data_IF_698512717313
#
_entry.id   IF_698512717313
#
_cell.length_a   1.000
_cell.length_b   1.000
_cell.length_c   1.000
_cell.angle_alpha   90.00
_cell.angle_beta   90.00
_cell.angle_gamma   90.00
#
_symmetry.space_group_name_H-M   'P 1'
#
loop_
_entity.id
_entity.type
_entity.pdbx_description
1 polymer ?
#
# COMPACT_ATOMS: atom_id res chain seq x y z
N UNK A 1 3.32 20.40 2.04
CA UNK A 1 2.49 19.42 1.68
C UNK A 1 2.80 18.79 2.93
N UNK A 2 1.37 18.40 3.43
CA UNK A 2 1.18 17.62 4.49
C UNK A 2 0.59 16.72 3.85
N UNK A 3 1.44 15.30 3.15
CA UNK A 3 1.06 14.32 2.78
C UNK A 3 0.80 13.26 3.91
N UNK A 4 -0.27 12.60 4.55
CA UNK A 4 -0.42 11.22 5.38
C UNK A 4 -0.84 9.80 4.78
N UNK A 5 -0.11 9.18 5.22
CA UNK A 5 -0.50 7.60 4.54
C UNK A 5 -0.64 6.48 5.54
N UNK A 6 -1.85 5.79 5.44
CA UNK A 6 -2.20 4.81 6.56
C UNK A 6 -2.38 3.46 5.76
N UNK A 7 -1.03 2.79 5.64
CA UNK A 7 -1.22 1.57 5.16
C UNK A 7 -2.09 0.75 4.82
N UNK A 8 -3.00 0.50 6.41
CA UNK A 8 -4.19 -0.23 6.14
C UNK A 8 -3.48 -2.03 6.96
N UNK A 9 -4.14 -2.15 8.01
CA UNK A 9 -4.22 -3.70 8.51
C UNK A 9 -4.20 -4.82 7.46
N UNK A 10 -3.73 -6.34 8.07
CA UNK A 10 -3.72 -7.31 7.26
C UNK A 10 -3.91 -8.25 8.08
N UNK A 11 -5.07 -8.63 9.02
CA UNK A 11 -5.69 -9.86 9.76
C UNK A 11 -5.35 -11.04 9.46
N UNK A 12 -5.57 -11.97 9.80
CA UNK A 12 -5.60 -13.41 9.47
C UNK A 12 -7.36 -14.15 10.10
N UNK A 13 -7.81 -14.68 9.28
CA UNK A 13 -8.55 -14.92 9.99
C UNK A 13 -8.44 -16.17 10.71
N UNK A 14 -9.20 -16.23 11.66
CA UNK A 14 -9.07 -17.52 12.68
C UNK A 14 -10.23 -18.43 12.43
N UNK A 15 -9.36 -19.65 12.45
CA UNK A 15 -9.87 -20.96 12.24
C UNK A 15 -10.44 -22.04 13.43
N UNK A 16 -11.36 -22.22 13.75
CA UNK A 16 -11.50 -22.73 14.88
C UNK A 16 -10.95 -24.30 14.88
N UNK A 17 -10.30 -24.64 15.51
CA UNK A 17 -9.53 -26.27 15.37
C UNK A 17 -9.52 -27.06 16.42
N UNK A 18 -10.70 -26.63 17.23
CA UNK A 18 -11.20 -27.33 19.01
C UNK A 18 -11.54 -28.58 18.61
N UNK A 19 -10.85 -29.57 19.58
CA UNK A 19 -10.84 -31.02 19.33
C UNK A 19 -11.87 -31.17 20.47
N UNK A 20 -12.21 -32.54 20.64
CA UNK A 20 -13.54 -32.81 21.40
C UNK A 20 -12.46 -33.23 22.67
N UNK A 21 -11.44 -33.46 22.56
CA UNK A 21 -10.38 -33.25 24.26
C UNK A 21 -10.06 -31.98 24.46
N UNK A 22 -10.48 -30.89 23.95
CA UNK A 22 -10.31 -29.63 24.79
C UNK A 22 -11.09 -29.41 25.14
N UNK A 23 -11.10 -29.28 26.44
CA UNK A 23 -12.22 -28.67 27.65
C UNK A 23 -12.24 -27.26 27.87
N UNK A 24 -10.94 -26.81 28.20
CA UNK A 24 -11.28 -25.49 29.18
C UNK A 24 -10.75 -24.23 28.40
N UNK A 25 -9.93 -24.58 27.01
CA UNK A 25 -9.74 -23.32 26.07
C UNK A 25 -10.25 -23.76 24.82
N UNK A 26 -10.39 -22.93 23.72
CA UNK A 26 -10.72 -23.33 22.30
C UNK A 26 -9.52 -22.97 21.74
N UNK A 27 -8.90 -23.52 20.39
CA UNK A 27 -7.43 -23.48 19.81
C UNK A 27 -7.69 -23.21 18.11
N UNK A 28 -7.02 -22.85 17.73
CA UNK A 28 -7.55 -21.82 16.60
C UNK A 28 -6.01 -21.90 15.51
N UNK A 29 -6.38 -22.82 13.97
CA UNK A 29 -5.34 -22.32 12.98
C UNK A 29 -5.37 -21.03 12.59
N UNK A 30 -4.31 -20.16 11.68
CA UNK A 30 -4.27 -18.83 11.30
C UNK A 30 -5.18 -19.47 9.83
N UNK A 31 -5.89 -18.81 9.26
CA UNK A 31 -6.78 -18.75 8.11
C UNK A 31 -6.31 -17.76 7.10
N UNK A 32 -6.86 -16.99 6.38
CA UNK A 32 -6.08 -16.50 5.25
C UNK A 32 -6.06 -15.00 5.52
N UNK A 33 -5.33 -14.45 5.10
CA UNK A 33 -5.21 -12.81 5.48
C UNK A 33 -6.20 -12.08 4.48
N UNK A 34 -6.56 -10.77 5.33
CA UNK A 34 -7.60 -10.09 4.23
C UNK A 34 -7.06 -8.46 4.90
N UNK A 35 -6.37 -8.46 3.80
CA UNK A 35 -6.37 -7.16 3.49
C UNK A 35 -6.68 -5.84 3.62
N UNK A 36 -6.72 -5.05 4.24
CA UNK A 36 -7.38 -3.40 4.24
C UNK A 36 -6.91 -2.68 3.55
N UNK A 37 -8.17 -1.64 2.71
CA UNK A 37 -7.60 -0.69 2.10
C UNK A 37 -6.43 0.27 2.86
N UNK A 38 -5.42 0.94 1.75
CA UNK A 38 -4.60 2.00 2.63
C UNK A 38 -4.96 2.91 1.78
N UNK A 39 -4.77 4.50 2.74
CA UNK A 39 -5.25 5.24 2.27
C UNK A 39 -4.28 6.58 2.50
N UNK A 40 -4.42 7.50 1.38
CA UNK A 40 -3.56 8.68 1.19
C UNK A 40 -3.74 10.03 1.31
N UNK A 41 -3.50 10.72 2.09
CA UNK A 41 -4.06 12.17 2.36
C UNK A 41 -3.38 12.87 1.94
N UNK A 42 -3.88 13.74 0.21
CA UNK A 42 -3.36 14.84 -0.07
C UNK A 42 -3.70 15.90 -0.58
N UNK A 43 -2.83 17.28 -1.27
CA UNK A 43 -3.74 17.99 -1.59
C UNK A 43 -3.81 17.86 -2.74
N UNK A 44 -5.35 17.38 -3.16
CA UNK A 44 -5.53 17.48 -4.44
C UNK A 44 -4.85 18.41 -5.56
N UNK A 45 -4.28 18.44 -6.99
CA UNK A 45 -2.71 19.35 -7.39
C UNK A 45 -2.98 18.45 -8.64
N UNK A 46 -3.75 19.81 -9.95
CA UNK A 46 -3.72 19.02 -11.23
C UNK A 46 -2.48 19.53 -11.86
N UNK A 47 -1.75 20.28 -11.24
CA UNK A 47 0.07 20.18 -12.42
C UNK A 47 0.44 18.95 -12.34
N UNK A 48 0.32 18.07 -10.90
CA UNK A 48 0.64 16.66 -10.72
C UNK A 48 0.81 15.87 -10.89
N UNK A 49 1.67 15.37 -12.04
CA UNK A 49 1.32 14.10 -13.05
C UNK A 49 0.93 12.70 -12.09
N UNK A 50 0.99 12.95 -10.76
CA UNK A 50 1.07 11.53 -9.94
C UNK A 50 -0.78 11.41 -9.11
N UNK A 51 -1.11 12.84 -9.02
CA UNK A 51 -2.79 13.21 -8.61
C UNK A 51 -3.38 12.68 -9.98
N UNK A 52 -3.04 13.32 -11.54
CA UNK A 52 -3.93 12.88 -12.31
C UNK A 52 -3.65 11.32 -12.69
N UNK A 53 -2.76 10.64 -12.06
CA UNK A 53 -2.39 9.74 -12.45
C UNK A 53 -3.59 8.61 -11.39
N UNK A 54 -3.40 9.18 -10.57
CA UNK A 54 -3.94 8.61 -9.37
C UNK A 54 -5.30 8.21 -9.33
N UNK A 55 -5.94 9.85 -9.62
CA UNK A 55 -7.18 9.96 -10.52
C UNK A 55 -7.81 8.98 -11.18
N UNK A 56 -7.12 8.64 -12.17
CA UNK A 56 -7.63 8.41 -13.61
C UNK A 56 -7.26 6.46 -13.89
N UNK A 57 -6.53 6.13 -12.20
CA UNK A 57 -6.10 4.81 -12.07
C UNK A 57 -7.59 4.91 -11.05
N UNK A 58 -8.07 5.55 -10.09
CA UNK A 58 -9.39 5.38 -9.61
C UNK A 58 -10.93 5.27 -10.49
N UNK A 59 -10.77 5.68 -11.97
CA UNK A 59 -11.63 5.71 -12.83
C UNK A 59 -11.93 4.91 -13.56
N UNK A 60 -10.43 4.00 -13.62
CA UNK A 60 -10.25 2.66 -14.74
C UNK A 60 -11.46 1.61 -14.17
N UNK A 61 -12.22 0.83 -15.00
CA UNK A 61 -12.65 -0.40 -14.86
C UNK A 61 -11.34 -2.07 -14.43
N UNK A 62 -10.12 -1.29 -14.72
CA UNK A 62 -9.06 -2.29 -14.89
C UNK A 62 -8.58 -2.55 -13.32
N UNK A 63 -9.05 -3.42 -12.59
CA UNK A 63 -8.39 -3.84 -11.05
C UNK A 63 -7.35 -4.24 -11.17
N UNK A 64 -6.59 -4.28 -12.21
CA UNK A 64 -5.27 -5.48 -11.99
C UNK A 64 -4.34 -4.44 -10.80
N UNK A 65 -4.15 -5.14 -10.06
CA UNK A 65 -2.82 -4.50 -9.26
C UNK A 65 -1.68 -4.13 -9.42
N UNK A 66 -1.62 -2.77 -8.83
CA UNK A 66 -0.09 -1.95 -9.32
C UNK A 66 0.21 -2.41 -8.20
N UNK A 67 1.99 -2.76 -8.07
CA UNK A 67 2.83 -2.49 -7.29
C UNK A 67 3.22 -1.40 -6.63
N UNK A 68 3.03 -0.31 -5.36
CA UNK A 68 3.17 0.68 -4.52
C UNK A 68 4.16 0.80 -3.69
N UNK A 69 5.30 1.35 -3.77
CA UNK A 69 6.41 1.45 -3.58
C UNK A 69 6.23 2.92 -2.16
N UNK A 70 6.38 2.96 -1.24
CA UNK A 70 6.17 3.88 -0.09
C UNK A 70 7.78 4.14 0.76
N UNK A 71 8.81 5.27 0.55
CA UNK A 71 9.83 5.13 1.09
C UNK A 71 9.76 6.01 2.36
N UNK A 72 10.77 5.54 2.98
CA UNK A 72 10.90 6.42 4.45
C UNK A 72 12.09 7.66 4.41
N UNK A 73 11.73 8.84 4.86
CA UNK A 73 12.44 9.75 4.90
C UNK A 73 14.40 9.33 5.37
N UNK A 74 14.37 7.95 5.51
CA UNK A 74 15.72 7.85 6.39
C UNK A 74 17.21 7.68 4.97
N UNK A 75 16.82 8.16 3.23
CA UNK A 75 17.08 8.12 2.54
C UNK A 75 16.07 9.32 1.55
N UNK A 76 16.93 9.43 0.37
CA UNK A 76 16.79 10.79 -1.15
C UNK A 76 16.45 9.56 -2.28
N UNK A 77 17.24 8.16 -2.18
CA UNK A 77 16.78 7.77 -4.02
C UNK A 77 15.59 7.45 -4.04
N UNK A 78 15.11 7.17 -5.21
CA UNK A 78 13.87 6.80 -5.82
C UNK A 78 13.68 5.12 -6.59
N UNK A 79 12.85 4.59 -6.04
CA UNK A 79 13.06 3.59 -7.11
C UNK A 79 12.93 3.62 -8.51
N UNK A 80 12.66 2.25 -9.07
CA UNK A 80 12.97 2.21 -10.56
C UNK A 80 11.84 1.08 -10.99
N UNK A 81 11.67 1.30 -12.05
CA UNK A 81 10.76 -0.10 -12.50
C UNK A 81 12.06 -0.85 -12.90
N UNK A 82 11.90 -2.49 -12.42
CA UNK A 82 12.73 -3.66 -13.19
C UNK A 82 12.93 -3.65 -14.24
N UNK A 83 13.91 -3.88 -15.44
CA UNK A 83 14.31 -4.44 -16.39
C UNK A 83 13.63 -6.16 -16.74
N UNK A 84 13.31 -6.59 -17.64
CA UNK A 84 13.09 -7.97 -17.82
C UNK A 84 14.33 -8.54 -17.30
N UNK A 85 14.37 -9.87 -16.72
CA UNK A 85 15.51 -10.20 -15.79
C UNK A 85 16.42 -9.52 -15.06
N UNK A 86 15.90 -8.67 -14.40
CA UNK A 86 16.72 -7.85 -13.33
C UNK A 86 17.03 -8.75 -12.12
N UNK A 87 18.27 -8.47 -11.46
CA UNK A 87 18.53 -9.29 -10.46
C UNK A 87 17.79 -8.12 -8.80
N UNK A 88 17.44 -8.72 -7.77
CA UNK A 88 17.43 -7.95 -6.49
C UNK A 88 15.59 -7.37 -6.71
N UNK A 89 14.82 -7.60 -7.20
CA UNK A 89 13.95 -6.74 -7.81
C UNK A 89 12.88 -7.33 -6.72
N UNK A 90 11.86 -6.30 -6.07
CA UNK A 90 10.46 -6.45 -5.36
C UNK A 90 9.50 -6.34 -6.09
N UNK A 91 8.60 -7.27 -6.50
CA UNK A 91 7.52 -6.90 -6.92
C UNK A 91 7.42 -5.86 -8.28
N UNK A 92 8.40 -6.60 -8.87
CA UNK A 92 8.68 -5.22 -10.30
C UNK A 92 9.70 -3.99 -10.21
N UNK A 93 9.96 -3.71 -9.22
CA UNK A 93 10.14 -2.51 -8.44
C UNK A 93 12.51 -3.26 -8.38
N UNK A 94 13.21 -2.59 -8.62
CA UNK A 94 14.58 -1.85 -8.19
C UNK A 94 14.59 -0.84 -7.24
N UNK A 95 14.87 -1.25 -5.46
CA UNK A 95 14.99 -0.69 -4.83
C UNK A 95 15.94 0.07 -4.33
N UNK A 96 16.65 1.20 -4.03
CA UNK A 96 17.99 1.74 -3.53
C UNK A 96 18.27 0.81 -2.15
N UNK A 97 19.02 0.76 -1.65
CA UNK A 97 19.84 0.53 -0.37
C UNK A 97 19.66 1.15 0.76
N UNK A 98 19.32 2.64 0.26
CA UNK A 98 20.11 3.67 1.08
C UNK A 98 18.78 4.43 2.19
N UNK A 99 17.84 3.76 1.76
CA UNK A 99 16.09 3.90 2.35
C UNK A 99 15.33 2.84 2.63
N UNK A 100 14.99 2.89 3.80
CA UNK A 100 13.80 1.81 4.01
C UNK A 100 12.53 2.03 3.34
N UNK A 101 12.01 0.33 2.84
CA UNK A 101 10.45 0.63 2.02
C UNK A 101 9.80 -0.10 2.67
N UNK A 102 8.55 -0.03 2.65
CA UNK A 102 7.12 -0.31 2.55
C UNK A 102 6.39 -0.67 1.25
N UNK A 103 6.74 -1.89 0.58
CA UNK A 103 5.75 -2.51 -0.38
C UNK A 103 4.80 -2.87 -0.17
N UNK A 104 4.02 -2.86 -1.51
CA UNK A 104 2.20 -3.61 -1.33
C UNK A 104 1.69 -3.53 -2.43
N UNK A 105 0.64 -4.30 -2.59
CA UNK A 105 -0.12 -4.68 -4.09
C UNK A 105 -1.33 -4.09 -4.24
N UNK A 106 -1.65 -3.52 -5.24
CA UNK A 106 -3.07 -3.63 -5.18
C UNK A 106 -3.78 -1.96 -6.24
N UNK A 107 -4.99 -1.74 -6.36
CA UNK A 107 -5.64 -1.15 -6.93
C UNK A 107 -6.36 0.39 -6.71
N UNK A 108 -6.18 1.43 -7.11
CA UNK A 108 -6.85 3.18 -6.90
C UNK A 108 -8.21 2.47 -6.84
N UNK A 109 -9.12 2.56 -5.47
CA UNK A 109 -10.23 2.05 -5.60
C UNK A 109 -11.44 3.42 -5.54
N UNK A 110 -10.88 4.85 -5.29
CA UNK A 110 -11.55 5.41 -4.67
C UNK A 110 -10.47 6.76 -4.96
N UNK A 111 -10.82 8.16 -5.39
CA UNK A 111 -9.98 9.14 -5.32
C UNK A 111 -11.27 10.69 -5.15
N UNK A 112 -11.62 10.61 -4.12
CA UNK A 112 -12.69 11.55 -3.65
C UNK A 112 -11.99 13.32 -3.84
N UNK A 113 -12.78 14.11 -4.46
CA UNK A 113 -12.14 15.52 -3.87
C UNK A 113 -13.23 15.97 -3.07
N UNK A 114 -12.79 17.08 -1.84
CA UNK A 114 -13.73 17.84 -1.08
C UNK A 114 -13.03 19.29 -1.60
N UNK A 115 -13.71 20.01 -1.63
CA UNK A 115 -13.69 21.67 -1.90
C UNK A 115 -14.43 22.13 -0.61
N UNK A 116 -14.03 23.27 -0.12
CA UNK A 116 -13.82 23.62 0.56
C UNK A 116 -13.73 25.30 0.67
N UNK A 117 -14.63 26.17 1.43
CA UNK A 117 -14.75 27.43 0.91
C UNK A 117 -12.91 27.88 1.68
N UNK A 118 -12.55 29.15 1.16
CA UNK A 118 -11.22 29.43 1.43
C UNK A 118 -10.44 28.53 2.03
N UNK A 119 -10.37 27.30 1.17
CA UNK A 119 -9.20 25.85 1.27
C UNK A 119 -8.45 25.52 0.39
N UNK A 120 -7.56 24.99 0.45
CA UNK A 120 -6.98 24.29 -0.97
C UNK A 120 -8.10 22.60 -1.43
N UNK A 121 -7.96 22.47 -2.06
CA UNK A 121 -8.76 21.45 -2.54
C UNK A 121 -7.99 19.90 -2.11
N UNK A 122 -8.34 18.94 -1.30
CA UNK A 122 -7.77 17.94 -0.48
C UNK A 122 -8.91 16.45 -1.04
N UNK A 123 -8.06 15.57 -1.15
CA UNK A 123 -8.95 14.06 -1.41
C UNK A 123 -7.65 13.03 -0.53
N UNK A 124 -8.72 12.16 -0.15
CA UNK A 124 -7.80 10.90 0.34
C UNK A 124 -8.31 9.70 0.06
N UNK A 125 -6.98 9.72 -1.16
CA UNK A 125 -7.31 8.56 -2.11
C UNK A 125 -7.37 7.31 -1.23
N UNK A 126 -8.00 6.50 -1.93
CA UNK A 126 -8.01 5.05 -1.12
C UNK A 126 -7.62 3.74 -2.12
N UNK A 127 -6.95 2.85 -1.66
CA UNK A 127 -5.87 1.98 -2.35
C UNK A 127 -6.69 0.08 -1.93
N UNK A 128 -7.17 -0.19 -2.41
CA UNK A 128 -7.50 -1.69 -2.05
C UNK A 128 -6.67 -2.59 -2.39
N UNK A 129 -5.48 -3.14 -1.06
CA UNK A 129 -4.38 -3.90 -1.23
C UNK A 129 -4.97 -5.34 -1.67
N UNK A 130 -4.42 -6.04 -2.13
CA UNK A 130 -4.18 -7.37 -2.51
C UNK A 130 -3.13 -7.84 -2.26
N UNK A 131 -2.78 -9.26 -1.39
CA UNK A 131 -1.79 -10.16 -1.16
C UNK A 131 -1.02 -9.57 0.16
N UNK A 132 -0.05 -9.84 0.12
CA UNK A 132 1.13 -9.28 1.73
C UNK A 132 1.99 -7.88 1.17
N UNK A 133 2.00 -7.20 1.94
CA UNK A 133 3.37 -6.15 2.26
C UNK A 133 4.69 -6.98 2.83
N UNK A 134 5.52 -6.21 1.67
CA UNK A 134 7.27 -6.28 2.20
C UNK A 134 7.58 -4.92 2.85
N UNK A 135 8.28 -5.31 3.88
CA UNK A 135 9.14 -4.02 4.78
C UNK A 135 10.78 -4.91 3.94
N UNK A 136 11.35 -3.55 3.81
CA UNK A 136 13.10 -3.48 3.31
C UNK A 136 13.74 -2.64 3.85
N UNK A 137 14.05 -3.25 5.42
CA UNK A 137 15.14 -2.22 6.08
C UNK A 137 15.95 -1.53 5.13
N UNK A 138 16.39 -0.15 5.40
CA UNK A 138 17.66 0.13 4.68
C UNK A 138 19.22 -0.41 5.32
N UNK A 139 20.20 -0.65 4.17
CA UNK A 139 21.23 -1.39 4.87
C UNK A 139 22.01 -1.05 5.14
N UNK A 140 22.30 -1.90 6.33
CA UNK A 140 23.59 -1.31 7.38
C UNK A 140 25.00 -0.91 6.64
N UNK A 141 25.15 0.21 7.03
CA UNK A 141 26.24 1.40 6.66
C UNK A 141 27.94 -0.07 7.12
#
# INVERSE_FOLDING_TARGET
MHHQFQPGGNPADQIEDTCLSERDSRTYKKGLKTPAAATVGLNADPTNASHIMLHGLAEANDQTPLTFAVGWSDGTSVPTAAAPGAEDVVDGLVLPADRTWFIFQGYVSDFPFDFQGNAVVTTSATIQRSGSSVWVPKAAA
#
